data_IF_198910764627
#
_entry.id   IF_198910764627
#
_cell.length_a   1.000
_cell.length_b   1.000
_cell.length_c   1.000
_cell.angle_alpha   90.00
_cell.angle_beta   90.00
_cell.angle_gamma   90.00
#
_symmetry.space_group_name_H-M   'P 1'
#
loop_
_entity.id
_entity.type
_entity.pdbx_description
1 polymer ?
#
# COMPACT_ATOMS: atom_id res chain seq x y z
N UNK A 1 15.25 10.40 -17.36
CA UNK A 1 13.99 10.22 -18.25
C UNK A 1 13.85 11.54 -18.88
N UNK A 2 13.85 11.98 -20.02
CA UNK A 2 14.12 12.51 -21.38
C UNK A 2 12.73 13.88 -21.06
N UNK A 3 11.46 13.23 -20.10
CA UNK A 3 10.62 13.94 -20.21
C UNK A 3 10.48 14.69 -19.04
N UNK A 4 11.36 13.97 -17.66
CA UNK A 4 11.05 14.66 -16.30
C UNK A 4 11.96 16.26 -16.68
N UNK A 5 12.68 16.40 -17.34
CA UNK A 5 13.76 17.37 -18.03
C UNK A 5 12.98 18.67 -18.28
N UNK A 6 12.29 18.61 -18.99
CA UNK A 6 10.87 19.48 -19.38
C UNK A 6 9.82 20.49 -18.17
N UNK A 7 10.35 19.33 -17.39
CA UNK A 7 9.39 19.97 -15.89
C UNK A 7 9.80 21.64 -15.66
N UNK A 8 9.35 22.57 -15.27
CA UNK A 8 9.48 24.03 -14.26
C UNK A 8 9.73 23.41 -12.98
N UNK A 9 9.09 23.22 -12.34
CA UNK A 9 8.90 22.47 -11.51
C UNK A 9 8.25 21.06 -10.73
N UNK A 10 8.98 20.46 -9.63
CA UNK A 10 8.68 19.58 -9.27
C UNK A 10 8.32 19.21 -7.70
N UNK A 11 7.21 19.00 -7.31
CA UNK A 11 6.59 18.66 -5.89
C UNK A 11 7.06 17.87 -5.23
N UNK A 12 7.39 17.52 -4.10
CA UNK A 12 7.84 16.39 -3.52
C UNK A 12 7.23 16.88 -1.91
N UNK A 13 7.48 15.22 -0.88
CA UNK A 13 7.11 15.51 0.21
C UNK A 13 8.14 15.76 1.41
N UNK A 14 9.37 15.94 0.93
CA UNK A 14 9.91 16.30 2.13
C UNK A 14 11.15 16.79 1.69
N UNK A 15 11.91 17.67 2.32
CA UNK A 15 13.42 18.67 1.72
C UNK A 15 14.46 17.30 1.97
N UNK A 16 14.65 16.55 2.73
CA UNK A 16 15.43 15.40 2.28
C UNK A 16 15.46 14.63 1.32
N UNK A 17 14.32 14.10 0.39
CA UNK A 17 14.64 13.56 -0.92
C UNK A 17 14.54 14.69 -2.00
N UNK A 18 14.03 16.00 -1.94
CA UNK A 18 13.84 16.80 -2.81
C UNK A 18 15.44 16.81 -3.78
N UNK A 19 16.87 16.40 -3.22
CA UNK A 19 17.91 16.18 -4.09
C UNK A 19 17.90 15.05 -5.22
N UNK A 20 17.23 13.76 -4.71
CA UNK A 20 17.30 12.70 -5.22
C UNK A 20 16.29 12.85 -6.79
N UNK A 21 15.05 13.84 -6.41
CA UNK A 21 14.22 13.91 -7.44
C UNK A 21 14.62 15.11 -8.29
N UNK A 22 15.77 15.70 -8.02
CA UNK A 22 16.47 16.98 -9.13
C UNK A 22 17.15 16.05 -9.68
N UNK A 23 18.49 15.30 -8.81
CA UNK A 23 18.99 14.40 -9.83
C UNK A 23 18.19 13.37 -10.94
N UNK A 24 17.17 12.62 -10.28
CA UNK A 24 16.37 11.69 -11.10
C UNK A 24 15.61 12.38 -12.39
N UNK A 25 15.17 13.55 -12.18
CA UNK A 25 14.79 14.05 -13.01
C UNK A 25 15.54 14.75 -14.22
N UNK A 26 16.69 15.47 -13.25
CA UNK A 26 17.54 16.34 -14.09
C UNK A 26 17.48 17.96 -14.24
N UNK A 27 16.58 18.29 -13.51
CA UNK A 27 15.98 19.62 -12.61
C UNK A 27 16.98 19.90 -11.71
N UNK A 28 17.08 21.67 -11.35
CA UNK A 28 18.00 21.66 -10.60
C UNK A 28 17.49 21.80 -9.23
N UNK A 29 18.13 22.02 -8.36
CA UNK A 29 17.44 21.84 -7.08
C UNK A 29 16.44 22.49 -6.45
N UNK A 30 16.91 23.67 -7.11
CA UNK A 30 16.00 25.25 -6.33
C UNK A 30 14.56 24.90 -7.16
N UNK A 31 14.41 24.00 -8.34
CA UNK A 31 12.75 24.09 -8.82
C UNK A 31 12.35 22.52 -8.56
N UNK A 32 12.95 21.80 -7.01
CA UNK A 32 12.12 20.52 -6.45
C UNK A 32 11.42 21.62 -5.28
N UNK A 33 10.36 21.58 -4.78
CA UNK A 33 10.04 22.23 -4.02
C UNK A 33 9.09 21.15 -3.07
N UNK A 34 9.23 21.40 -1.29
CA UNK A 34 8.89 20.65 -0.78
C UNK A 34 7.98 21.29 -0.66
N UNK A 35 6.87 20.41 -0.68
CA UNK A 35 5.45 21.16 -0.39
C UNK A 35 4.38 20.10 0.26
N UNK A 36 4.89 18.66 0.13
CA UNK A 36 4.35 17.70 0.76
C UNK A 36 2.82 16.88 -0.56
N UNK A 37 2.85 16.37 -0.53
CA UNK A 37 2.05 15.29 -1.40
C UNK A 37 0.48 15.89 -1.42
N UNK A 38 -0.56 16.09 -2.46
CA UNK A 38 -1.68 17.11 -2.45
C UNK A 38 -3.06 16.14 -2.10
N UNK A 39 -2.43 14.72 -3.07
CA UNK A 39 -3.35 13.21 -3.00
C UNK A 39 -3.75 13.04 -1.55
N UNK A 40 -3.05 13.69 -0.53
CA UNK A 40 -3.31 13.09 0.98
C UNK A 40 -4.07 14.07 2.15
N UNK A 41 -4.43 15.12 1.06
CA UNK A 41 -5.08 16.33 1.69
C UNK A 41 -6.69 15.13 2.07
N UNK A 42 -6.97 14.32 1.23
CA UNK A 42 -8.22 13.59 1.52
C UNK A 42 -8.18 13.46 2.80
N UNK A 43 -7.07 12.54 3.83
CA UNK A 43 -6.92 12.22 4.96
C UNK A 43 -7.28 13.15 5.60
N UNK A 44 -7.60 14.94 5.82
CA UNK A 44 -7.94 15.39 6.49
C UNK A 44 -9.17 15.78 6.06
N UNK A 45 -10.07 15.33 5.35
CA UNK A 45 -11.49 15.46 4.87
C UNK A 45 -12.05 14.13 5.74
N UNK A 46 -12.83 15.32 6.81
CA UNK A 46 -13.57 13.96 7.75
C UNK A 46 -15.36 13.49 6.91
N UNK A 47 -15.70 14.55 6.26
CA UNK A 47 -16.84 14.35 5.77
C UNK A 47 -16.67 13.38 4.23
N UNK A 48 -15.10 13.54 3.59
CA UNK A 48 -14.66 12.71 2.38
C UNK A 48 -14.41 10.92 3.14
N UNK A 49 -14.13 11.06 4.24
CA UNK A 49 -13.50 9.96 4.96
C UNK A 49 -15.38 8.79 5.76
N UNK A 50 -16.24 9.90 6.39
CA UNK A 50 -17.34 9.03 6.70
C UNK A 50 -18.16 8.92 5.44
N UNK A 51 -17.89 9.30 3.83
CA UNK A 51 -18.89 9.01 3.12
C UNK A 51 -18.43 7.41 2.74
N UNK A 52 -17.05 7.65 2.59
CA UNK A 52 -16.22 6.24 2.29
C UNK A 52 -16.82 4.87 3.03
N UNK A 53 -16.44 5.27 4.67
CA UNK A 53 -16.68 4.54 5.55
C UNK A 53 -18.20 3.84 5.50
N UNK A 54 -19.64 5.33 5.34
CA UNK A 54 -20.73 4.59 4.91
C UNK A 54 -20.67 3.60 3.78
N UNK A 55 -20.57 3.96 2.63
CA UNK A 55 -20.38 3.50 1.03
C UNK A 55 -20.08 2.11 1.18
N UNK A 56 -18.71 1.91 2.02
CA UNK A 56 -18.15 0.56 2.07
C UNK A 56 -19.21 -0.38 3.36
N UNK A 57 -19.16 0.24 4.19
CA UNK A 57 -20.27 -0.38 4.84
C UNK A 57 -21.84 -1.30 4.36
N UNK A 58 -22.07 -0.47 3.56
CA UNK A 58 -23.19 -0.67 3.18
C UNK A 58 -23.13 -1.32 1.51
N UNK A 59 -22.35 -1.51 0.91
CA UNK A 59 -21.95 -2.75 0.44
C UNK A 59 -21.04 -3.83 0.60
N UNK A 60 -20.60 -3.84 2.05
CA UNK A 60 -19.70 -5.10 2.52
C UNK A 60 -20.74 -5.34 4.06
N UNK A 61 -22.01 -5.19 3.81
CA UNK A 61 -22.51 -5.62 5.52
C UNK A 61 -22.46 -6.46 6.33
N UNK A 62 -21.64 -7.20 6.16
CA UNK A 62 -21.54 -8.73 7.14
C UNK A 62 -19.77 -8.00 7.76
N UNK A 63 -19.29 -7.00 7.22
CA UNK A 63 -17.93 -6.64 8.03
C UNK A 63 -17.91 -5.68 9.01
N UNK A 64 -19.56 -5.12 9.27
CA UNK A 64 -19.22 -3.95 9.93
C UNK A 64 -18.63 -4.26 11.56
N UNK A 65 -18.55 -5.12 12.08
CA UNK A 65 -18.47 -5.60 13.52
C UNK A 65 -17.22 -6.65 13.31
N UNK A 66 -16.33 -6.32 12.14
CA UNK A 66 -14.98 -7.39 11.84
C UNK A 66 -13.93 -5.88 12.14
N UNK A 67 -12.68 -5.89 12.55
CA UNK A 67 -11.78 -5.40 11.93
C UNK A 67 -11.08 -6.09 10.37
N UNK A 68 -10.70 -4.61 10.23
CA UNK A 68 -10.29 -5.16 9.15
C UNK A 68 -8.59 -5.34 8.81
N UNK A 69 -8.47 -6.32 8.18
CA UNK A 69 -6.75 -6.00 8.13
C UNK A 69 -6.73 -6.17 5.75
N UNK A 70 -6.17 -5.12 5.72
CA UNK A 70 -5.88 -4.54 4.46
C UNK A 70 -4.45 -5.41 3.50
N UNK A 71 -4.61 -5.90 3.19
CA UNK A 71 -3.06 -6.90 2.68
C UNK A 71 -2.92 -5.92 1.24
N UNK A 72 -1.99 -5.53 1.34
CA UNK A 72 -1.50 -4.47 -0.13
C UNK A 72 0.09 -4.41 -0.54
N UNK A 73 0.61 -5.78 -1.00
CA UNK A 73 2.05 -5.71 -1.04
C UNK A 73 2.48 -4.95 -2.49
N UNK A 74 3.41 -4.69 -2.58
CA UNK A 74 4.17 -4.82 -3.84
C UNK A 74 4.01 -5.49 -4.87
N UNK A 75 4.44 -5.20 -6.37
CA UNK A 75 4.05 -6.61 -7.07
C UNK A 75 5.88 -6.50 -7.50
N UNK A 76 6.28 -7.73 -7.82
CA UNK A 76 7.38 -8.17 -8.67
C UNK A 76 8.00 -8.18 -9.76
N UNK A 77 9.00 -8.25 -10.56
CA UNK A 77 9.38 -7.92 -12.07
C UNK A 77 9.08 -6.54 -12.46
N UNK A 78 9.71 -6.66 -13.50
CA UNK A 78 10.05 -5.19 -14.22
C UNK A 78 9.38 -4.51 -15.16
N UNK A 79 7.91 -3.70 -14.26
CA UNK A 79 7.02 -2.68 -15.25
C UNK A 79 5.83 -3.50 -15.52
N UNK A 80 4.99 -3.27 -16.38
CA UNK A 80 3.49 -3.61 -16.20
C UNK A 80 3.72 -5.12 -16.76
N UNK A 81 4.34 -5.53 -18.16
CA UNK A 81 4.35 -7.05 -18.72
C UNK A 81 5.13 -7.62 -17.90
N UNK A 82 5.15 -7.78 -17.08
CA UNK A 82 5.82 -8.65 -16.04
C UNK A 82 5.77 -8.74 -14.16
N UNK A 83 4.90 -7.89 -14.32
CA UNK A 83 4.38 -7.63 -12.89
C UNK A 83 3.86 -8.46 -12.13
N UNK A 84 3.88 -9.44 -11.10
CA UNK A 84 3.36 -10.31 -10.22
C UNK A 84 3.49 -10.26 -8.95
N UNK A 85 2.27 -10.84 -7.98
CA UNK A 85 2.70 -11.44 -6.95
C UNK A 85 2.80 -13.18 -6.34
N UNK A 86 4.06 -13.45 -5.88
CA UNK A 86 3.49 -15.04 -5.51
C UNK A 86 2.81 -15.03 -4.51
N UNK A 87 1.32 -15.47 -5.00
CA UNK A 87 0.41 -15.65 -4.09
C UNK A 87 0.51 -16.64 -3.01
N UNK A 88 1.88 -18.04 -3.63
CA UNK A 88 1.60 -19.08 -2.91
C UNK A 88 2.75 -18.42 -1.57
N UNK A 89 3.55 -17.25 -1.35
CA UNK A 89 4.44 -16.92 -0.74
C UNK A 89 3.33 -17.07 0.96
N UNK A 90 2.21 -15.95 0.32
CA UNK A 90 1.52 -15.95 1.90
C UNK A 90 0.46 -16.48 1.57
N UNK A 91 -0.02 -17.44 2.70
CA UNK A 91 -1.08 -18.30 3.03
C UNK A 91 -1.84 -17.25 3.37
N UNK A 92 -3.29 -17.05 2.75
CA UNK A 92 -4.48 -16.44 3.31
C UNK A 92 -5.26 -16.99 4.09
N UNK A 93 -5.21 -18.07 3.80
CA UNK A 93 -6.42 -19.49 4.57
C UNK A 93 -5.84 -19.08 6.20
N UNK A 94 -4.75 -19.65 6.09
CA UNK A 94 -3.92 -19.75 7.99
C UNK A 94 -3.87 -18.81 8.07
N UNK A 95 -3.84 -17.23 7.87
CA UNK A 95 -3.85 -15.96 8.05
C UNK A 95 -4.79 -15.39 8.59
N UNK A 96 -5.94 -15.68 7.93
CA UNK A 96 -7.88 -15.97 8.35
C UNK A 96 -7.92 -16.30 9.16
N UNK A 97 -7.70 -17.26 9.62
CA UNK A 97 -7.57 -18.79 10.80
C UNK A 97 -7.14 -18.41 12.14
N UNK A 98 -5.70 -18.12 11.83
CA UNK A 98 -5.00 -16.81 13.10
C UNK A 98 -5.51 -15.93 13.28
N UNK A 99 -6.26 -15.28 12.86
CA UNK A 99 -6.94 -14.15 13.11
C UNK A 99 -8.29 -14.68 14.43
N UNK A 100 -8.59 -15.77 14.27
CA UNK A 100 -9.42 -16.14 15.18
C UNK A 100 -10.93 -15.80 14.65
N UNK A 101 -11.19 -15.43 13.67
CA UNK A 101 -12.15 -14.53 13.12
C UNK A 101 -12.97 -13.04 13.43
N UNK A 102 -11.72 -12.58 14.01
CA UNK A 102 -11.92 -11.28 14.71
C UNK A 102 -11.40 -10.55 13.59
N UNK A 103 -11.17 -10.29 12.91
CA UNK A 103 -10.63 -10.05 11.31
C UNK A 103 -11.15 -10.74 9.80
N UNK A 104 -11.68 -9.35 9.18
CA UNK A 104 -12.00 -9.89 7.60
C UNK A 104 -10.70 -9.17 6.98
N UNK A 105 -10.39 -9.86 6.06
CA UNK A 105 -9.00 -9.48 5.12
C UNK A 105 -9.72 -8.86 3.62
N UNK A 106 -9.45 -7.86 3.42
CA UNK A 106 -9.18 -7.02 2.32
C UNK A 106 -7.80 -7.14 1.32
N UNK A 107 -7.56 -7.60 0.30
CA UNK A 107 -6.66 -8.20 -0.95
C UNK A 107 -6.87 -6.59 -1.64
N UNK A 108 -5.62 -6.05 -1.57
CA UNK A 108 -5.08 -5.52 -2.30
C UNK A 108 -4.07 -5.11 -3.41
N UNK A 109 -3.96 -6.04 -4.59
CA UNK A 109 -2.58 -5.92 -5.19
C UNK A 109 -2.87 -4.85 -6.16
N UNK A 110 -1.74 -4.94 -6.64
CA UNK A 110 -1.21 -3.90 -7.56
C UNK A 110 -2.01 -4.40 -8.77
N UNK A 111 -2.51 -3.38 -10.25
CA UNK A 111 -3.38 -3.21 -11.07
C UNK A 111 -2.50 -4.40 -12.29
N UNK A 112 -1.51 -3.81 -12.18
CA UNK A 112 -0.44 -5.15 -12.98
C UNK A 112 -0.52 -6.17 -12.73
N UNK A 113 -0.72 -6.82 -11.40
CA UNK A 113 -1.04 -7.93 -11.37
C UNK A 113 -1.93 -8.83 -12.01
N UNK A 114 -1.90 -9.63 -12.43
CA UNK A 114 -3.52 -10.51 -13.72
C UNK A 114 -3.77 -11.34 -12.82
N UNK A 115 -2.40 -11.94 -12.46
CA UNK A 115 -2.69 -13.06 -11.11
C UNK A 115 -3.53 -12.71 -9.55
N UNK A 116 -4.62 -13.83 -8.96
CA UNK A 116 -5.05 -13.14 -8.05
C UNK A 116 -5.03 -14.47 -6.91
N UNK A 117 -5.08 -13.98 -5.58
CA UNK A 117 -5.51 -15.17 -4.96
C UNK A 117 -6.54 -16.51 -4.83
N UNK A 118 -6.39 -17.53 -4.78
CA UNK A 118 -7.56 -17.91 -4.24
C UNK A 118 -8.30 -18.44 -3.43
N UNK A 119 -9.28 -17.45 -3.28
CA UNK A 119 -9.91 -17.68 -2.16
C UNK A 119 -10.92 -18.64 -1.68
N UNK A 120 -10.82 -19.28 -1.08
CA UNK A 120 -11.81 -20.50 -0.26
C UNK A 120 -13.26 -19.96 0.35
N UNK A 121 -14.27 -20.83 -0.94
CA UNK A 121 -15.64 -20.31 -1.33
C UNK A 121 -16.42 -20.29 0.74
N UNK A 122 -15.78 -21.01 1.60
CA UNK A 122 -15.68 -21.07 2.79
C UNK A 122 -15.59 -19.92 3.59
N UNK A 123 -14.47 -19.29 3.36
CA UNK A 123 -14.09 -17.59 3.80
C UNK A 123 -14.49 -16.40 2.75
N UNK A 124 -15.40 -16.61 1.74
CA UNK A 124 -15.51 -15.60 0.99
C UNK A 124 -16.60 -14.38 1.17
N UNK A 125 -17.06 -14.78 2.39
CA UNK A 125 -17.67 -13.30 3.17
C UNK A 125 -16.74 -12.82 4.19
N UNK A 126 -15.93 -13.44 4.36
CA UNK A 126 -14.92 -12.23 5.01
C UNK A 126 -13.25 -11.98 4.83
N UNK A 127 -13.11 -13.21 3.43
CA UNK A 127 -12.15 -12.83 2.37
C UNK A 127 -12.06 -12.02 1.13
N UNK A 128 -11.91 -10.92 1.16
CA UNK A 128 -12.31 -10.11 -0.16
C UNK A 128 -11.18 -9.49 -0.61
N UNK A 129 -10.97 -10.05 -2.52
CA UNK A 129 -10.48 -9.45 -3.35
C UNK A 129 -10.42 -7.76 -3.85
N UNK A 130 -10.16 -6.53 -3.57
CA UNK A 130 -10.02 -5.19 -4.36
C UNK A 130 -9.37 -4.93 -4.83
N UNK A 131 -8.48 -5.69 -5.74
CA UNK A 131 -7.73 -5.77 -6.52
C UNK A 131 -8.36 -4.78 -7.76
N UNK A 132 -9.51 -4.88 -8.28
CA UNK A 132 -10.06 -4.18 -9.43
C UNK A 132 -10.85 -3.31 -9.13
N UNK A 133 -11.16 -3.09 -7.42
CA UNK A 133 -12.39 -2.03 -7.96
C UNK A 133 -12.17 -0.46 -7.27
N UNK A 134 -11.81 -0.38 -5.94
CA UNK A 134 -11.69 0.41 -4.99
C UNK A 134 -10.12 1.51 -5.22
N UNK A 135 -10.00 2.78 -5.03
CA UNK A 135 -8.92 3.11 -4.65
C UNK A 135 -7.90 2.59 -3.29
N UNK A 136 -6.74 2.76 -3.17
CA UNK A 136 -6.09 2.00 -2.15
C UNK A 136 -6.08 2.77 -1.04
N UNK A 137 -6.05 4.48 -1.39
CA UNK A 137 -6.08 4.70 -0.33
C UNK A 137 -7.95 5.53 0.65
N UNK A 138 -8.49 4.88 0.18
CA UNK A 138 -10.02 4.91 0.54
C UNK A 138 -10.18 3.50 1.39
N UNK A 139 -9.71 2.52 0.99
CA UNK A 139 -9.79 1.51 1.70
C UNK A 139 -8.92 1.85 2.99
N UNK A 140 -7.88 2.33 3.81
CA UNK A 140 -6.71 2.95 4.34
C UNK A 140 -7.81 3.74 5.32
N UNK A 141 -9.52 4.21 5.07
CA UNK A 141 -10.46 5.03 6.02
C UNK A 141 -11.45 3.68 6.31
N UNK A 142 -11.02 2.57 6.41
CA UNK A 142 -11.80 1.24 6.98
C UNK A 142 -10.52 0.08 7.59
N UNK A 143 -9.67 0.51 7.63
CA UNK A 143 -8.47 -0.94 7.87
C UNK A 143 -8.23 -0.30 9.43
N UNK A 144 -8.25 -1.38 10.08
CA UNK A 144 -7.35 -1.75 11.70
C UNK A 144 -6.01 -2.05 11.41
N UNK A 145 -5.74 -2.68 10.36
CA UNK A 145 -4.21 -3.35 10.44
C UNK A 145 -3.84 -3.28 8.97
N UNK A 146 -2.84 -2.82 8.17
CA UNK A 146 -2.08 -2.40 7.24
C UNK A 146 -1.11 -3.98 7.31
N UNK A 147 -0.95 -5.09 6.31
CA UNK A 147 0.13 -6.09 6.14
C UNK A 147 0.43 -5.44 4.53
N UNK A 148 1.35 -4.88 4.65
CA UNK A 148 2.37 -4.67 3.16
C UNK A 148 4.29 -5.02 3.57
N UNK A 149 4.58 -4.42 2.35
CA UNK A 149 6.38 -5.10 2.47
C UNK A 149 6.94 -3.80 2.07
N UNK A 150 7.16 -3.47 0.67
CA UNK A 150 7.95 -2.08 0.06
C UNK A 150 6.82 -1.26 -0.18
N UNK A 151 6.00 -1.39 -0.05
CA UNK A 151 5.46 -0.22 -0.46
C UNK A 151 5.38 1.24 -0.39
N UNK A 152 4.76 2.12 -0.92
CA UNK A 152 4.73 3.67 -0.43
C UNK A 152 3.17 3.51 -0.19
N UNK A 153 2.65 3.05 0.29
CA UNK A 153 1.29 3.22 1.39
C UNK A 153 1.40 3.59 2.57
N UNK A 154 2.42 2.79 3.34
CA UNK A 154 2.85 3.33 4.28
C UNK A 154 2.91 4.84 4.58
N UNK A 155 3.36 5.53 3.80
CA UNK A 155 3.28 7.05 4.16
C UNK A 155 1.69 7.20 4.69
N UNK A 156 1.06 6.79 3.18
CA UNK A 156 -0.19 7.76 3.97
C UNK A 156 -1.46 6.65 5.11
N UNK A 157 -0.65 5.71 5.11
CA UNK A 157 -1.36 4.84 6.72
C UNK A 157 -0.82 5.10 7.72
N UNK A 158 0.35 6.23 7.45
CA UNK A 158 0.90 6.96 8.64
C UNK A 158 0.23 7.77 8.99
N UNK A 159 -0.57 8.55 7.91
CA UNK A 159 -1.09 9.71 8.45
C UNK A 159 -2.16 9.68 8.93
N UNK A 160 -3.05 8.18 8.50
CA UNK A 160 -4.52 7.71 9.52
C UNK A 160 -4.03 7.03 10.46
N UNK A 161 -2.47 6.57 10.86
CA UNK A 161 -2.48 6.54 12.21
C UNK A 161 -2.78 4.14 12.09
N UNK A 162 -2.78 4.19 10.85
CA UNK A 162 -3.33 2.83 10.93
C UNK A 162 -1.74 1.88 11.13
N UNK A 163 -2.05 0.83 12.44
CA UNK A 163 -1.05 0.20 12.06
C UNK A 163 -0.28 -0.75 11.25
N UNK A 164 1.00 -1.12 11.03
CA UNK A 164 1.75 -1.50 9.87
C UNK A 164 2.03 -2.88 10.75
N UNK A 165 2.06 -4.12 9.82
CA UNK A 165 2.98 -5.03 9.47
C UNK A 165 3.53 -5.44 8.46
N UNK A 166 4.95 -5.71 8.39
CA UNK A 166 6.09 -6.09 6.87
C UNK A 166 5.85 -7.23 6.88
N UNK A 167 5.70 -7.90 5.81
CA UNK A 167 5.22 -9.24 5.51
C UNK A 167 6.75 -9.20 4.21
N UNK A 168 8.07 -9.33 4.80
CA UNK A 168 9.22 -8.89 3.77
C UNK A 168 9.70 -10.41 3.35
N UNK A 169 9.33 -11.37 2.86
CA UNK A 169 9.98 -12.41 2.52
C UNK A 169 10.98 -12.92 1.93
N UNK A 170 11.42 -12.13 0.99
CA UNK A 170 11.90 -12.28 0.08
C UNK A 170 13.15 -10.53 0.12
N UNK A 171 13.02 -10.28 1.31
CA UNK A 171 13.91 -8.85 2.14
C UNK A 171 14.92 -8.47 0.99
N UNK A 172 15.79 -10.16 0.93
CA UNK A 172 16.93 -9.81 0.70
C UNK A 172 16.95 -9.89 -1.14
N UNK A 173 16.49 -10.17 -1.57
CA UNK A 173 16.15 -10.55 -2.65
C UNK A 173 15.98 -8.99 -3.38
N UNK A 174 14.99 -8.50 -3.54
CA UNK A 174 14.26 -7.34 -3.49
C UNK A 174 15.18 -6.16 -3.72
N UNK A 175 16.09 -6.50 -2.20
CA UNK A 175 17.03 -5.22 -2.10
C UNK A 175 18.21 -5.40 -3.21
N UNK A 176 18.28 -6.44 -3.83
CA UNK A 176 19.38 -6.32 -4.92
C UNK A 176 18.99 -6.06 -6.17
N UNK A 177 17.38 -5.92 -6.09
CA UNK A 177 17.05 -5.42 -7.90
C UNK A 177 16.43 -4.60 -7.82
N UNK A 178 16.22 -3.65 -6.51
CA UNK A 178 15.16 -2.64 -6.36
C UNK A 178 15.61 -1.96 -5.04
N UNK A 179 16.91 -1.56 -4.96
CA UNK A 179 17.71 -0.97 -3.76
C UNK A 179 16.31 -0.12 -3.30
N UNK A 180 17.06 0.65 -1.98
CA UNK A 180 16.19 1.63 -0.83
C UNK A 180 17.24 2.86 -0.99
N UNK A 181 16.45 3.95 -1.10
CA UNK A 181 17.08 5.01 -0.06
C UNK A 181 17.30 5.34 1.42
N UNK A 182 16.91 4.09 1.88
CA UNK A 182 17.13 4.40 3.78
C UNK A 182 17.34 2.82 3.78
N UNK A 183 18.03 2.48 5.15
CA UNK A 183 18.03 1.59 5.62
C UNK A 183 16.56 0.86 6.15
N UNK A 184 15.39 -0.78 5.31
CA UNK A 184 14.13 -0.67 5.75
C UNK A 184 14.19 -1.36 6.60
N UNK A 185 14.83 -1.67 7.78
CA UNK A 185 14.54 -2.40 8.90
C UNK A 185 14.75 -1.46 9.55
N UNK A 186 15.28 -0.22 9.85
CA UNK A 186 14.87 0.74 10.50
C UNK A 186 14.21 1.71 10.62
N UNK A 187 14.10 2.05 8.98
CA UNK A 187 12.89 3.32 8.56
C UNK A 187 11.35 2.77 8.84
N UNK A 188 11.12 1.14 8.91
CA UNK A 188 9.62 1.04 8.87
C UNK A 188 8.84 1.18 10.03
N UNK A 189 7.82 1.52 10.53
CA UNK A 189 7.37 1.74 11.80
C UNK A 189 6.66 0.40 12.36
N UNK A 190 6.94 -0.76 12.19
CA UNK A 190 5.92 -1.97 12.37
C UNK A 190 7.36 -2.86 12.47
N UNK A 191 6.42 -4.18 12.85
CA UNK A 191 7.42 -5.05 12.65
C UNK A 191 7.26 -5.91 11.33
N UNK A 192 8.31 -6.41 11.86
CA UNK A 192 9.09 -7.04 9.67
C UNK A 192 8.81 -8.58 10.19
N UNK A 193 7.97 -9.28 9.55
CA UNK A 193 8.09 -10.77 9.09
C UNK A 193 8.63 -11.12 7.81
N UNK A 194 9.64 -11.80 8.05
CA UNK A 194 10.31 -12.68 6.66
C UNK A 194 10.15 -14.14 6.40
#
# INVERSE_FOLDING_TARGET
DPNHRMYDYAIVSSQEIAKHYAEGFGLSDENVVATGIPRTDIFMDKEYASKIRSSFYERYPQLKNKKIMLFAPTFRGNGQMSAFYPTDAFDIEKAYEGLGGEYAILIKLHPFCEERFEIPEKYSDMIIDMSDEDELNDLLFVTDLLVTDYSSVIFEASIVNVPMLFFAFDLNEYSRDRDFYCNFASFVPGKIVL
#
